data_IF_682263734898
#
_entry.id   IF_682263734898
#
_cell.length_a   1.000
_cell.length_b   1.000
_cell.length_c   1.000
_cell.angle_alpha   90.00
_cell.angle_beta   90.00
_cell.angle_gamma   90.00
#
_symmetry.space_group_name_H-M   'P 1'
#
loop_
_entity.id
_entity.type
_entity.pdbx_description
1 polymer ?
#
# COMPACT_ATOMS: atom_id res chain seq x y z
N UNK A 1 -25.58 -58.75 -37.11
CA UNK A 1 -25.23 -58.08 -38.12
C UNK A 1 -26.31 -56.65 -37.99
N UNK A 2 -26.69 -56.14 -36.86
CA UNK A 2 -26.06 -54.78 -37.04
C UNK A 2 -26.23 -53.85 -35.42
N UNK A 3 -26.66 -54.97 -34.49
CA UNK A 3 -26.84 -54.06 -32.95
C UNK A 3 -26.07 -54.06 -32.15
N UNK A 4 -24.41 -54.70 -32.54
CA UNK A 4 -23.46 -54.48 -31.67
C UNK A 4 -22.26 -53.47 -31.80
N UNK A 5 -22.83 -52.07 -33.11
CA UNK A 5 -22.33 -50.98 -33.10
C UNK A 5 -23.04 -50.04 -31.95
N UNK A 6 -24.59 -49.80 -31.77
CA UNK A 6 -25.08 -49.08 -31.12
C UNK A 6 -24.40 -49.07 -29.39
N UNK A 7 -24.27 -50.21 -28.97
CA UNK A 7 -24.09 -50.59 -27.22
C UNK A 7 -22.49 -49.83 -27.19
N UNK A 8 -21.78 -49.85 -28.06
CA UNK A 8 -20.54 -49.23 -27.99
C UNK A 8 -20.44 -47.13 -27.65
N UNK A 9 -21.51 -46.53 -27.93
CA UNK A 9 -21.96 -45.21 -27.36
C UNK A 9 -22.27 -45.02 -26.50
N UNK A 10 -22.67 -45.68 -25.39
CA UNK A 10 -22.74 -45.39 -23.91
C UNK A 10 -22.08 -45.93 -22.79
N UNK A 11 -20.90 -45.09 -23.32
CA UNK A 11 -19.64 -45.61 -22.09
C UNK A 11 -19.87 -44.65 -20.86
N UNK A 12 -20.40 -45.46 -19.83
CA UNK A 12 -20.93 -44.62 -18.58
C UNK A 12 -19.61 -43.47 -17.85
N UNK A 13 -18.61 -43.99 -18.23
CA UNK A 13 -16.93 -42.61 -17.93
C UNK A 13 -17.40 -41.39 -18.78
N UNK A 14 -18.04 -40.53 -19.91
CA UNK A 14 -18.20 -40.01 -20.39
C UNK A 14 -19.58 -39.53 -19.95
N UNK A 15 -20.52 -40.04 -19.76
CA UNK A 15 -21.46 -39.73 -18.45
C UNK A 15 -20.84 -38.85 -17.09
N UNK A 16 -20.14 -39.62 -16.82
CA UNK A 16 -19.34 -39.36 -15.37
C UNK A 16 -18.63 -37.73 -15.69
N UNK A 17 -17.86 -37.84 -16.72
CA UNK A 17 -17.06 -36.36 -16.49
C UNK A 17 -18.11 -35.06 -16.79
N UNK A 18 -19.24 -35.62 -17.48
CA UNK A 18 -20.10 -34.03 -17.35
C UNK A 18 -21.28 -34.22 -16.12
N UNK A 19 -21.47 -34.68 -15.15
CA UNK A 19 -21.85 -34.69 -14.09
C UNK A 19 -20.67 -34.14 -13.03
N UNK A 20 -20.02 -34.35 -13.14
CA UNK A 20 -18.51 -34.12 -11.86
C UNK A 20 -18.52 -32.71 -12.66
N UNK A 21 -18.19 -32.29 -13.64
CA UNK A 21 -18.23 -30.85 -14.07
C UNK A 21 -19.42 -29.69 -13.22
N UNK A 22 -20.78 -30.26 -13.58
CA UNK A 22 -21.97 -29.05 -12.73
C UNK A 22 -21.83 -29.60 -11.28
N UNK A 23 -20.76 -30.45 -10.87
CA UNK A 23 -21.24 -30.48 -8.91
C UNK A 23 -20.11 -29.15 -8.51
N UNK A 24 -18.60 -29.01 -9.39
CA UNK A 24 -17.99 -28.29 -9.09
C UNK A 24 -18.15 -26.69 -9.12
N UNK A 25 -18.98 -26.27 -10.57
CA UNK A 25 -19.46 -24.94 -10.32
C UNK A 25 -19.74 -24.36 -9.38
N UNK A 26 -21.18 -25.32 -8.96
CA UNK A 26 -21.99 -24.67 -7.56
C UNK A 26 -20.86 -24.53 -6.06
N UNK A 27 -20.28 -25.17 -5.96
CA UNK A 27 -19.14 -25.21 -5.16
C UNK A 27 -18.39 -24.28 -5.18
N UNK A 28 -17.65 -24.04 -5.67
CA UNK A 28 -17.39 -22.55 -6.43
C UNK A 28 -17.80 -21.08 -6.14
N UNK A 29 -19.01 -21.33 -6.86
CA UNK A 29 -19.92 -20.32 -7.38
C UNK A 29 -20.27 -19.55 -5.88
N UNK A 30 -20.69 -20.31 -4.88
CA UNK A 30 -21.03 -20.17 -3.77
C UNK A 30 -19.79 -19.12 -2.84
N UNK A 31 -18.64 -19.93 -2.70
CA UNK A 31 -17.52 -18.52 -2.27
C UNK A 31 -17.42 -17.65 -2.89
N UNK A 32 -17.20 -17.53 -4.59
CA UNK A 32 -17.03 -16.44 -5.14
C UNK A 32 -18.57 -15.63 -4.92
N UNK A 33 -19.14 -15.91 -4.87
CA UNK A 33 -20.58 -15.03 -4.61
C UNK A 33 -20.11 -14.65 -3.26
N UNK A 34 -20.27 -15.17 -2.14
CA UNK A 34 -19.90 -14.19 -0.73
C UNK A 34 -18.61 -13.88 -1.07
N UNK A 35 -17.49 -13.94 -1.52
CA UNK A 35 -16.08 -12.51 -1.49
C UNK A 35 -16.96 -11.18 -2.27
N UNK A 36 -17.37 -11.81 -3.18
CA UNK A 36 -18.16 -10.31 -4.04
C UNK A 36 -18.68 -9.64 -3.32
N UNK A 37 -20.08 -9.65 -2.45
CA UNK A 37 -20.94 -9.49 -1.38
C UNK A 37 -19.90 -8.71 -0.42
N UNK A 38 -19.39 -9.05 -0.20
CA UNK A 38 -18.12 -8.94 0.98
C UNK A 38 -17.21 -7.85 0.84
N UNK A 39 -16.77 -8.04 -0.32
CA UNK A 39 -16.07 -7.00 -1.13
C UNK A 39 -16.70 -5.21 -1.41
N UNK A 40 -18.11 -5.87 -1.79
CA UNK A 40 -19.47 -4.72 -2.23
C UNK A 40 -19.65 -4.06 -0.95
N UNK A 41 -20.18 -5.09 0.19
CA UNK A 41 -20.53 -3.78 1.20
C UNK A 41 -19.10 -3.57 1.65
N UNK A 42 -18.16 -4.00 1.95
CA UNK A 42 -16.87 -3.54 2.54
C UNK A 42 -16.86 -1.72 1.53
N UNK A 43 -16.68 -1.90 0.48
CA UNK A 43 -16.57 -0.66 -0.41
C UNK A 43 -17.89 0.57 -0.13
N UNK A 44 -18.56 -0.08 -0.16
CA UNK A 44 -19.98 0.75 0.07
C UNK A 44 -19.68 0.98 1.05
N UNK A 45 -19.55 0.49 3.17
CA UNK A 45 -18.75 1.23 4.00
C UNK A 45 -18.33 2.14 3.84
N UNK A 46 -17.33 2.11 3.36
CA UNK A 46 -16.17 2.80 3.37
C UNK A 46 -16.41 4.20 2.28
N UNK A 47 -17.29 4.22 1.88
CA UNK A 47 -17.56 5.17 0.95
C UNK A 47 -18.28 5.78 1.33
N UNK A 48 -19.11 5.22 2.20
CA UNK A 48 -20.46 5.74 2.67
C UNK A 48 -20.32 7.43 3.34
N UNK A 49 -20.78 7.84 2.58
CA UNK A 49 -20.20 10.28 2.41
C UNK A 49 -21.12 10.62 3.78
N UNK A 50 -20.15 10.51 5.01
CA UNK A 50 -20.96 11.27 6.35
C UNK A 50 -20.68 12.23 6.44
N UNK A 51 -21.65 12.91 5.54
CA UNK A 51 -22.42 14.67 5.32
C UNK A 51 -22.76 15.18 6.61
N UNK A 52 -21.80 15.82 6.94
CA UNK A 52 -21.55 17.16 8.26
C UNK A 52 -21.87 18.42 7.67
N UNK A 53 -23.15 18.83 7.17
CA UNK A 53 -23.54 20.41 6.81
C UNK A 53 -22.40 21.49 8.00
N UNK A 54 -21.34 22.02 6.99
CA UNK A 54 -20.76 22.89 7.68
C UNK A 54 -21.56 23.71 7.89
N UNK A 55 -21.30 24.32 9.09
CA UNK A 55 -21.42 25.89 9.63
C UNK A 55 -20.61 26.88 8.84
N UNK A 56 -21.06 27.63 8.38
CA UNK A 56 -20.81 28.92 8.15
C UNK A 56 -20.27 29.39 8.83
N UNK A 57 -18.75 29.82 8.98
CA UNK A 57 -18.30 30.61 9.93
C UNK A 57 -18.08 32.23 9.70
N UNK A 58 -18.18 32.50 10.49
CA UNK A 58 -18.58 34.20 10.40
C UNK A 58 -16.61 34.84 10.52
N UNK A 59 -15.84 35.46 9.88
CA UNK A 59 -14.65 35.98 9.92
C UNK A 59 -14.68 37.19 10.84
N UNK A 60 -14.22 36.55 11.93
CA UNK A 60 -13.72 37.66 13.42
C UNK A 60 -12.66 38.33 12.92
N UNK A 61 -12.64 39.55 12.86
CA UNK A 61 -11.10 40.35 12.13
C UNK A 61 -10.22 40.15 13.59
N UNK A 62 -9.31 39.85 14.12
CA UNK A 62 -8.27 39.94 14.50
C UNK A 62 -7.66 41.35 13.86
N UNK A 63 -7.60 42.67 15.12
CA UNK A 63 -6.75 43.59 15.19
C UNK A 63 -5.23 43.30 15.53
N UNK A 64 -4.57 43.33 14.69
CA UNK A 64 -2.93 42.77 14.62
C UNK A 64 -2.22 43.98 16.08
N UNK A 65 -1.71 43.81 17.11
CA UNK A 65 -1.01 44.54 17.90
C UNK A 65 0.06 44.42 17.72
N UNK A 66 1.00 45.67 17.40
CA UNK A 66 2.12 45.47 17.38
C UNK A 66 3.13 44.56 17.92
N UNK A 67 3.70 43.64 17.68
CA UNK A 67 5.12 42.79 19.08
C UNK A 67 6.26 43.36 19.12
N UNK A 68 6.10 43.50 20.44
CA UNK A 68 8.15 43.74 19.94
C UNK A 68 9.07 43.56 19.80
N UNK A 69 10.15 43.50 18.97
CA UNK A 69 11.29 42.86 19.28
C UNK A 69 11.88 41.99 19.65
N UNK A 70 11.58 40.55 19.37
CA UNK A 70 12.29 39.75 20.14
C UNK A 70 13.59 39.74 20.49
N UNK A 71 14.19 39.21 21.72
CA UNK A 71 16.23 39.22 21.79
C UNK A 71 16.43 38.38 21.13
N UNK A 72 17.58 38.46 20.17
CA UNK A 72 18.23 37.23 19.21
C UNK A 72 19.05 36.60 20.40
N UNK A 73 18.40 35.67 20.58
CA UNK A 73 19.02 34.60 21.43
C UNK A 73 20.56 34.15 20.84
N UNK A 74 21.56 34.32 20.59
CA UNK A 74 22.70 33.53 20.58
C UNK A 74 22.56 32.04 21.00
N UNK A 75 22.67 31.14 19.69
CA UNK A 75 23.00 30.04 20.10
C UNK A 75 23.83 29.68 20.56
N UNK A 76 23.24 28.60 21.89
CA UNK A 76 24.17 28.11 23.01
C UNK A 76 24.74 27.09 22.03
N UNK A 77 26.09 26.80 22.10
CA UNK A 77 26.86 25.51 21.87
C UNK A 77 26.65 24.77 22.75
N UNK A 78 25.32 23.44 22.58
CA UNK A 78 25.00 22.24 23.50
C UNK A 78 26.52 21.34 23.23
N UNK A 79 26.99 20.69 24.61
CA UNK A 79 27.73 19.77 24.52
C UNK A 79 27.68 18.59 23.65
N UNK A 80 28.45 18.23 22.72
CA UNK A 80 27.63 17.16 21.58
C UNK A 80 28.01 15.68 22.52
N UNK A 81 26.71 15.15 22.46
CA UNK A 81 27.22 13.44 22.53
C UNK A 81 28.08 12.93 21.96
N UNK A 82 29.15 12.31 22.66
CA UNK A 82 30.43 11.41 21.79
C UNK A 82 29.55 10.27 21.67
N UNK A 83 29.02 10.62 19.86
CA UNK A 83 28.62 8.64 19.45
C UNK A 83 30.22 8.29 19.25
N UNK A 84 30.69 7.01 19.01
CA UNK A 84 31.52 6.43 18.70
C UNK A 84 31.68 7.13 16.84
N UNK A 85 32.35 6.99 16.25
CA UNK A 85 32.59 7.42 15.11
C UNK A 85 32.05 6.01 14.00
N UNK A 86 31.24 6.62 13.26
CA UNK A 86 30.76 5.21 12.46
C UNK A 86 32.13 4.58 11.75
N UNK A 87 32.07 3.49 11.32
CA UNK A 87 32.85 2.61 10.82
C UNK A 87 33.40 3.42 9.62
N UNK A 88 34.22 3.22 8.66
CA UNK A 88 34.80 3.88 7.45
C UNK A 88 33.96 3.52 6.09
N UNK A 89 32.74 4.04 5.82
CA UNK A 89 31.84 3.59 4.83
C UNK A 89 32.44 3.79 3.43
N UNK A 90 32.64 2.59 2.37
CA UNK A 90 33.40 2.92 0.94
C UNK A 90 33.25 4.11 0.56
N UNK A 91 34.12 4.48 0.06
CA UNK A 91 33.74 6.16 -0.51
C UNK A 91 33.10 5.98 -2.06
N UNK A 92 32.57 4.98 -2.43
CA UNK A 92 31.86 4.89 -3.48
C UNK A 92 30.88 5.87 -3.64
N UNK A 93 30.84 6.59 -4.57
CA UNK A 93 30.18 7.39 -5.13
C UNK A 93 28.95 6.88 -4.86
N UNK A 94 27.88 7.87 -3.59
CA UNK A 94 26.64 7.07 -3.72
C UNK A 94 26.07 7.30 -4.95
N UNK A 95 24.82 6.82 -5.34
CA UNK A 95 24.09 6.44 -6.62
C UNK A 95 22.89 7.80 -5.93
N UNK A 96 22.74 8.23 -7.34
CA UNK A 96 21.83 9.65 -7.41
C UNK A 96 20.50 9.23 -6.32
N UNK A 97 19.94 9.76 -5.45
CA UNK A 97 18.36 9.43 -5.05
C UNK A 97 17.54 8.38 -5.76
N UNK A 98 17.67 9.32 -7.14
CA UNK A 98 16.73 9.06 -8.20
C UNK A 98 16.46 7.26 -8.94
N UNK A 99 18.04 6.99 -8.53
CA UNK A 99 18.50 5.57 -9.04
C UNK A 99 18.27 4.76 -8.22
N UNK A 100 18.24 4.96 -6.99
CA UNK A 100 18.31 4.43 -5.60
C UNK A 100 17.25 3.11 -5.33
N UNK A 101 15.63 3.68 -5.91
CA UNK A 101 14.64 3.25 -5.49
C UNK A 101 14.57 1.60 -6.09
N UNK A 102 15.28 1.79 -7.92
CA UNK A 102 15.18 0.64 -8.52
C UNK A 102 15.58 -0.04 -7.99
N UNK A 103 17.04 -0.18 -7.42
CA UNK A 103 17.59 -1.28 -6.27
C UNK A 103 16.33 -1.70 -5.34
N UNK A 104 16.08 -1.36 -4.30
CA UNK A 104 14.82 -1.36 -4.01
C UNK A 104 13.44 -2.04 -4.42
N UNK A 105 12.79 -1.81 -5.58
CA UNK A 105 11.57 -2.13 -6.13
C UNK A 105 12.48 -3.20 -6.92
N UNK A 106 13.56 -3.85 -7.16
CA UNK A 106 14.04 -5.24 -7.61
C UNK A 106 13.88 -6.33 -6.35
N UNK A 107 14.23 -5.80 -5.13
CA UNK A 107 14.29 -6.53 -4.06
C UNK A 107 13.27 -6.82 -3.52
N UNK A 108 12.40 -6.01 -3.72
CA UNK A 108 10.63 -6.09 -3.19
C UNK A 108 9.98 -6.97 -3.87
N UNK A 109 10.10 -6.86 -5.46
CA UNK A 109 9.70 -7.54 -6.17
C UNK A 109 10.45 -8.89 -6.14
N UNK A 110 11.65 -9.11 -5.59
CA UNK A 110 11.76 -10.45 -5.66
C UNK A 110 11.43 -10.82 -3.60
N UNK A 111 10.63 -10.59 -3.12
CA UNK A 111 10.01 -11.01 -1.64
C UNK A 111 8.55 -11.29 -2.65
N UNK A 112 8.25 -11.19 -3.40
CA UNK A 112 6.86 -11.45 -3.58
C UNK A 112 5.28 -10.32 -3.19
N UNK A 113 6.28 -9.36 -3.63
CA UNK A 113 5.51 -7.56 -3.35
C UNK A 113 4.60 -7.86 -4.04
N UNK A 114 3.06 -7.68 -3.85
CA UNK A 114 1.93 -7.54 -5.00
C UNK A 114 1.58 -6.04 -5.66
N UNK A 115 1.20 -6.10 -6.67
CA UNK A 115 1.11 -4.94 -7.68
C UNK A 115 0.39 -4.36 -6.70
N UNK A 116 -0.77 -4.61 -5.96
CA UNK A 116 -1.47 -3.31 -5.58
C UNK A 116 -0.28 -3.05 -4.22
N UNK A 117 0.41 -3.74 -3.54
CA UNK A 117 1.68 -2.83 -2.48
C UNK A 117 2.61 -2.25 -3.21
N UNK A 118 2.83 -2.60 -4.75
CA UNK A 118 3.98 -1.77 -5.24
C UNK A 118 3.17 -0.45 -6.00
N UNK A 119 1.63 -0.39 -5.87
CA UNK A 119 1.11 1.58 -6.12
C UNK A 119 0.64 2.03 -5.07
N UNK A 120 0.88 1.20 -3.61
CA UNK A 120 0.71 1.98 -2.79
C UNK A 120 2.24 2.82 -2.50
N UNK A 121 3.21 2.30 -2.74
CA UNK A 121 4.54 2.41 -2.61
C UNK A 121 4.66 3.65 -3.71
N UNK A 122 4.69 4.75 -3.77
CA UNK A 122 4.88 5.57 -5.24
C UNK A 122 5.76 5.05 -5.85
N UNK A 123 6.08 5.26 -6.89
CA UNK A 123 7.42 3.64 -7.85
C UNK A 123 8.55 5.09 -8.01
N UNK A 124 9.40 5.22 -7.38
CA UNK A 124 10.23 6.00 -7.12
C UNK A 124 10.44 7.54 -6.28
N UNK A 125 9.32 7.49 -5.36
CA UNK A 125 9.77 8.35 -4.06
C UNK A 125 10.03 7.40 -3.34
N UNK A 126 10.04 6.40 -3.13
CA UNK A 126 10.32 5.64 -1.84
C UNK A 126 11.62 5.89 -0.91
N UNK A 127 12.58 6.42 -1.05
CA UNK A 127 13.59 6.39 -0.71
C UNK A 127 13.63 8.10 -0.14
N UNK A 128 13.01 8.38 -1.15
CA UNK A 128 12.87 10.22 -0.69
C UNK A 128 11.61 10.52 0.57
N UNK A 129 10.43 9.24 0.95
CA UNK A 129 9.77 9.84 1.55
C UNK A 129 10.05 9.49 2.66
N UNK A 130 11.01 8.06 2.96
CA UNK A 130 11.76 7.70 4.06
C UNK A 130 13.01 8.40 4.34
N UNK A 131 13.47 9.19 4.07
CA UNK A 131 14.25 10.44 3.96
C UNK A 131 13.60 11.35 4.50
N UNK A 132 12.26 11.92 3.95
CA UNK A 132 11.83 13.06 4.67
C UNK A 132 10.86 12.81 5.60
N UNK A 133 10.25 11.36 6.06
CA UNK A 133 10.06 11.43 7.29
C UNK A 133 11.03 11.32 8.71
N UNK A 134 12.41 10.53 8.76
CA UNK A 134 13.59 10.60 9.16
C UNK A 134 13.70 12.02 9.47
N UNK A 135 13.73 13.03 8.82
CA UNK A 135 14.32 14.47 8.41
C UNK A 135 13.34 14.95 9.29
N UNK A 136 11.55 14.85 9.33
CA UNK A 136 10.68 15.07 10.37
C UNK A 136 10.31 14.49 11.71
N UNK A 137 11.18 13.64 11.59
CA UNK A 137 11.12 13.23 13.15
C UNK A 137 11.11 14.39 14.01
N UNK A 138 10.74 14.48 15.30
CA UNK A 138 10.43 15.36 16.75
C UNK A 138 12.21 14.82 17.45
N UNK A 139 13.76 15.59 16.83
CA UNK A 139 14.45 15.32 17.81
C UNK A 139 14.61 15.77 19.22
N UNK A 140 14.74 14.76 20.08
CA UNK A 140 14.79 15.06 21.74
C UNK A 140 16.37 15.47 21.80
N UNK A 141 16.27 16.67 22.24
CA UNK A 141 17.45 16.98 22.50
C UNK A 141 18.05 16.40 23.97
#
# INVERSE_FOLDING_TARGET
MEWDIFQRRLDPQVASFYVWEISVKNKILFPVVALLVLVAGLAAYLFWPSGQPEPAGVPVAVASLPVPPAPIVQPAESPAAKSPPPPPVSQLPLPPLTGSDGLVLEKLAGLGVNQTLMALLRPGQIIQNIVVTVDNLPRQR
#
